data_IF_675463226023
#
_entry.id   IF_675463226023
#
_cell.length_a   1.000
_cell.length_b   1.000
_cell.length_c   1.000
_cell.angle_alpha   90.00
_cell.angle_beta   90.00
_cell.angle_gamma   90.00
#
_symmetry.space_group_name_H-M   'P 1'
#
loop_
_entity.id
_entity.type
_entity.pdbx_description
1 polymer ?
#
# COMPACT_ATOMS: atom_id res chain seq x y z
N UNK A 1 2.21 18.29 -9.20
CA UNK A 1 2.18 18.77 -7.35
C UNK A 1 2.39 17.70 -7.08
N UNK A 2 3.06 18.27 -6.06
CA UNK A 2 4.62 17.70 -5.00
C UNK A 2 3.70 16.41 -3.97
N UNK A 3 3.01 15.64 -4.33
CA UNK A 3 2.48 14.59 -3.54
C UNK A 3 3.38 13.72 -2.53
N UNK A 4 4.74 13.97 -2.70
CA UNK A 4 5.59 13.33 -2.25
C UNK A 4 6.01 14.10 -0.47
N UNK A 5 5.69 15.24 -0.11
CA UNK A 5 5.71 15.75 0.86
C UNK A 5 4.98 15.99 1.88
N UNK A 6 3.70 15.95 1.20
CA UNK A 6 2.42 16.09 2.42
C UNK A 6 2.25 14.53 2.98
N UNK A 7 1.84 14.44 4.32
CA UNK A 7 1.50 13.35 4.79
C UNK A 7 0.15 12.47 4.45
N UNK A 8 -0.88 13.66 4.52
CA UNK A 8 -2.31 13.21 4.20
C UNK A 8 -2.53 12.94 2.88
N UNK A 9 -1.88 13.83 1.74
CA UNK A 9 -1.77 13.68 0.26
C UNK A 9 -1.67 12.17 0.49
N UNK A 10 -0.37 11.66 0.79
CA UNK A 10 0.19 10.19 0.49
C UNK A 10 -1.12 9.28 1.07
N UNK A 11 -1.74 9.83 2.22
CA UNK A 11 -2.56 8.64 2.95
C UNK A 11 -4.10 8.63 1.63
N UNK A 12 -4.58 9.68 1.37
CA UNK A 12 -5.30 10.15 0.34
C UNK A 12 -4.81 8.99 -1.11
N UNK A 13 -3.71 9.05 -0.93
CA UNK A 13 -3.39 8.61 -2.66
C UNK A 13 -3.25 6.99 -1.89
N UNK A 14 -2.99 6.65 -0.76
CA UNK A 14 -3.55 4.79 -1.20
C UNK A 14 -4.73 4.68 -0.28
N UNK A 15 -5.74 5.69 -0.13
CA UNK A 15 -6.90 4.96 -0.16
C UNK A 15 -7.63 4.95 -1.68
N UNK A 16 -6.73 6.12 -2.73
CA UNK A 16 -7.49 5.60 -3.67
C UNK A 16 -7.19 4.50 -4.22
N UNK A 17 -6.16 4.02 -4.16
CA UNK A 17 -5.14 3.20 -4.33
C UNK A 17 -6.39 1.44 -3.91
N UNK A 18 -6.43 1.37 -2.58
CA UNK A 18 -7.00 0.68 -1.74
C UNK A 18 -8.98 0.40 -2.14
N UNK A 19 -9.10 1.18 -2.76
CA UNK A 19 -10.76 1.42 -2.75
C UNK A 19 -11.22 0.58 -3.99
N UNK A 20 -12.08 -0.42 -3.62
CA UNK A 20 -12.32 -1.66 -3.74
C UNK A 20 -11.85 -2.62 -4.22
N UNK A 21 -10.80 -3.25 -3.48
CA UNK A 21 -10.32 -3.63 -2.95
C UNK A 21 -10.73 -4.53 -1.74
N UNK A 22 -10.37 -5.92 -1.75
CA UNK A 22 -10.58 -6.60 -0.39
C UNK A 22 -9.35 -6.53 0.49
N UNK A 23 -9.31 -6.71 2.04
CA UNK A 23 -8.53 -6.76 2.93
C UNK A 23 -7.27 -7.60 2.48
N UNK A 24 -7.89 -8.28 1.92
CA UNK A 24 -6.42 -9.99 1.52
C UNK A 24 -5.94 -9.71 0.73
N UNK A 25 -6.45 -9.13 -0.78
CA UNK A 25 -5.81 -8.00 -2.16
C UNK A 25 -5.08 -7.30 -1.39
N UNK A 26 -5.49 -6.36 -0.63
CA UNK A 26 -4.18 -5.36 -0.10
C UNK A 26 -3.07 -6.01 1.01
N UNK A 27 -3.64 -7.00 1.80
CA UNK A 27 -2.44 -7.62 2.17
C UNK A 27 -1.44 -8.56 0.76
N UNK A 28 -1.92 -8.73 0.21
CA UNK A 28 -0.93 -9.16 -1.16
C UNK A 28 -0.46 -8.61 -2.02
N UNK A 29 -0.99 -7.55 -2.25
CA UNK A 29 -0.26 -5.91 -2.78
C UNK A 29 0.43 -5.48 -2.37
N UNK A 30 0.49 -5.67 -1.01
CA UNK A 30 1.37 -4.70 0.13
C UNK A 30 2.78 -5.63 0.11
N UNK A 31 2.59 -7.16 0.41
CA UNK A 31 3.59 -8.32 0.41
C UNK A 31 4.66 -8.01 -1.01
N UNK A 32 3.42 -8.18 -1.79
CA UNK A 32 4.26 -8.09 -3.15
C UNK A 32 5.12 -6.72 -3.54
N UNK A 33 4.69 -5.70 -3.08
CA UNK A 33 4.90 -4.20 -3.91
C UNK A 33 5.60 -3.15 -2.94
N UNK A 34 5.76 -3.27 -1.28
CA UNK A 34 6.41 -2.96 -0.26
C UNK A 34 8.09 -3.41 0.27
N UNK A 35 8.75 -2.77 0.36
CA UNK A 35 9.78 -3.34 1.91
C UNK A 35 9.58 -4.07 2.28
N UNK A 36 9.99 -5.45 2.78
CA UNK A 36 10.55 -5.76 4.02
C UNK A 36 10.94 -5.16 5.06
N UNK A 37 12.07 -4.76 5.17
CA UNK A 37 12.73 -3.59 5.84
C UNK A 37 12.25 -2.87 6.42
N UNK A 38 11.21 -1.50 5.79
CA UNK A 38 10.66 -0.52 5.71
C UNK A 38 9.42 0.03 5.30
N UNK A 39 8.61 -0.97 5.23
CA UNK A 39 7.26 -0.87 4.67
C UNK A 39 6.62 -0.28 3.49
N UNK A 40 7.53 0.53 2.98
CA UNK A 40 7.47 1.52 1.84
C UNK A 40 7.37 0.51 0.65
N UNK A 41 6.51 1.69 -0.28
CA UNK A 41 6.52 0.80 -1.85
C UNK A 41 8.44 0.40 -2.41
N UNK A 42 8.28 -0.86 -3.22
CA UNK A 42 9.53 -0.57 -3.61
C UNK A 42 10.35 0.39 -4.58
N UNK A 43 11.19 0.80 -4.67
CA UNK A 43 11.66 1.56 -5.76
C UNK A 43 12.61 0.70 -6.72
N UNK A 44 12.95 1.18 -8.07
CA UNK A 44 13.77 0.45 -9.34
C UNK A 44 15.29 1.24 -8.99
N UNK A 45 15.52 2.36 -7.78
CA UNK A 45 17.04 2.61 -7.63
C UNK A 45 17.18 2.23 -5.96
N UNK A 46 16.28 1.31 -5.64
CA UNK A 46 16.98 0.93 -4.24
C UNK A 46 18.02 0.62 -3.67
N UNK A 47 18.99 0.51 -3.41
CA UNK A 47 19.99 0.32 -2.86
C UNK A 47 19.92 -1.07 -2.01
N UNK A 48 19.33 -1.13 -0.97
CA UNK A 48 19.15 -2.15 -0.68
C UNK A 48 18.89 -3.67 -1.44
N UNK A 49 19.78 -4.84 -1.05
CA UNK A 49 19.70 -5.90 -2.06
C UNK A 49 17.95 -6.54 -1.73
N UNK A 50 17.55 -6.95 -1.01
CA UNK A 50 16.42 -7.61 -0.63
C UNK A 50 15.64 -7.08 -1.50
N UNK A 51 15.31 -5.76 -1.31
CA UNK A 51 14.31 -4.91 -2.32
C UNK A 51 14.47 -4.97 -3.85
N UNK A 52 15.76 -5.12 -3.99
CA UNK A 52 16.12 -5.30 -5.12
C UNK A 52 15.88 -6.10 -5.89
N UNK A 53 15.85 -7.94 -4.96
CA UNK A 53 15.31 -8.98 -5.35
C UNK A 53 13.89 -9.28 -5.54
N UNK A 54 13.30 -8.66 -4.09
CA UNK A 54 11.94 -8.41 -4.39
C UNK A 54 11.69 -7.78 -5.79
N UNK A 55 11.87 -6.21 -6.67
CA UNK A 55 10.96 -5.88 -7.18
C UNK A 55 11.48 -6.62 -8.52
N UNK A 56 12.34 -7.14 -8.68
CA UNK A 56 12.95 -7.80 -9.60
C UNK A 56 12.21 -8.66 -10.31
N UNK A 57 11.28 -9.42 -9.23
CA UNK A 57 10.19 -10.32 -9.33
C UNK A 57 9.17 -9.98 -10.24
N UNK A 58 9.25 -8.69 -10.07
CA UNK A 58 7.71 -8.27 -11.01
C UNK A 58 8.08 -7.93 -12.08
N UNK A 59 6.79 -8.00 -12.82
CA UNK A 59 6.40 -8.14 -14.22
C UNK A 59 6.81 -6.36 -14.73
N UNK A 60 6.75 -5.91 -16.25
CA UNK A 60 7.24 -5.12 -16.12
C UNK A 60 5.66 -4.16 -16.34
N UNK A 61 4.61 -4.54 -16.23
CA UNK A 61 3.28 -3.77 -16.11
C UNK A 61 3.71 -3.07 -14.42
N UNK A 62 3.78 -4.20 -13.55
CA UNK A 62 3.53 -3.84 -12.30
C UNK A 62 4.66 -3.16 -11.96
N UNK A 63 5.84 -3.38 -12.54
CA UNK A 63 6.90 -2.42 -12.53
C UNK A 63 6.26 -0.87 -12.49
N UNK A 64 5.59 -0.81 -13.73
CA UNK A 64 5.20 0.64 -14.24
C UNK A 64 3.87 1.15 -13.29
N UNK A 65 3.00 0.48 -12.98
CA UNK A 65 2.03 0.46 -11.80
C UNK A 65 2.31 0.81 -10.82
N UNK A 66 3.75 0.37 -10.06
CA UNK A 66 4.48 0.57 -8.73
C UNK A 66 5.12 1.91 -8.88
N UNK A 67 5.73 2.32 -10.00
CA UNK A 67 6.19 3.82 -10.42
C UNK A 67 5.28 4.88 -9.79
N UNK A 68 3.96 4.67 -10.80
CA UNK A 68 2.81 5.29 -10.73
C UNK A 68 2.45 5.59 -9.30
N UNK A 69 2.29 4.49 -8.43
CA UNK A 69 2.46 4.99 -7.00
C UNK A 69 3.78 5.46 -6.39
N UNK A 70 4.86 5.16 -6.56
CA UNK A 70 6.05 5.87 -5.91
C UNK A 70 5.61 7.34 -6.51
N UNK A 71 5.62 7.86 -7.34
CA UNK A 71 5.36 8.98 -8.13
C UNK A 71 3.73 9.64 -6.50
N UNK A 72 2.57 8.75 -6.51
CA UNK A 72 1.96 9.60 -5.29
C UNK A 72 2.07 9.43 -3.73
N UNK A 73 2.89 8.16 -3.65
CA UNK A 73 3.19 8.01 -2.07
C UNK A 73 4.46 7.01 -2.25
N UNK A 74 4.80 7.87 -0.80
CA UNK A 74 6.62 7.38 -0.60
C UNK A 74 6.73 6.52 1.01
N UNK A 75 5.43 7.11 2.04
CA UNK A 75 4.98 6.35 3.10
C UNK A 75 5.24 5.26 3.45
N UNK A 76 6.12 4.77 4.35
CA UNK A 76 5.24 3.40 5.23
C UNK A 76 4.06 3.23 5.45
N UNK A 77 3.24 1.42 4.91
CA UNK A 77 2.30 1.69 5.19
C UNK A 77 2.58 0.80 6.65
N UNK A 78 3.32 0.02 6.74
CA UNK A 78 3.67 -0.58 8.46
C UNK A 78 5.31 -0.49 8.33
N UNK A 79 5.16 -0.18 9.05
CA UNK A 79 7.07 -0.16 10.29
C UNK A 79 7.01 -0.10 11.71
N UNK A 80 8.15 0.71 12.12
CA UNK A 80 7.51 0.67 13.70
C UNK A 80 6.72 1.35 14.19
N UNK A 81 6.64 2.66 13.74
CA UNK A 81 5.13 3.39 14.49
C UNK A 81 4.20 3.55 14.02
N UNK A 82 3.69 2.72 13.34
CA UNK A 82 2.13 2.61 12.80
C UNK A 82 2.10 0.86 11.42
N UNK A 83 0.90 0.46 11.70
CA UNK A 83 0.87 -0.73 10.96
C UNK A 83 -0.74 -0.42 10.05
N UNK A 84 -0.34 0.65 9.00
CA UNK A 84 -1.84 0.81 8.30
C UNK A 84 -2.88 -0.61 7.85
N UNK A 85 -1.92 -1.88 6.88
CA UNK A 85 -2.85 -2.54 6.63
C UNK A 85 -3.59 -3.54 7.90
N UNK A 86 -2.62 -3.68 9.11
CA UNK A 86 -3.40 -4.29 10.28
C UNK A 86 -4.55 -3.50 10.83
N UNK A 87 -4.13 -1.99 10.82
CA UNK A 87 -5.70 -1.23 11.16
C UNK A 87 -7.13 -1.51 9.97
N UNK A 88 -6.38 -1.30 8.92
CA UNK A 88 -7.60 -1.67 7.66
C UNK A 88 -8.42 -3.23 7.98
N UNK A 89 -7.39 -3.78 8.51
CA UNK A 89 -8.12 -5.60 8.50
C UNK A 89 -8.88 -5.46 10.23
N UNK A 90 -8.57 -4.99 10.83
CA UNK A 90 -9.07 -4.68 12.43
C UNK A 90 -10.30 -4.04 12.04
N UNK A 91 -10.07 -2.84 10.92
CA UNK A 91 -11.30 -2.13 10.87
C UNK A 91 -12.65 -2.85 10.03
N UNK A 92 -12.44 -3.55 9.07
CA UNK A 92 -13.06 -4.82 8.97
C UNK A 92 -13.61 -5.97 9.43
N UNK A 93 -12.89 -6.59 10.88
CA UNK A 93 -13.53 -7.32 10.91
C UNK A 93 -14.22 -6.86 12.30
N UNK A 94 -14.39 -5.76 12.73
CA UNK A 94 -15.00 -5.44 13.80
C UNK A 94 -16.08 -4.23 12.96
N UNK A 95 -16.19 -4.73 11.92
CA UNK A 95 -16.88 -3.70 11.17
C UNK A 95 -18.54 -4.03 11.82
N UNK A 96 -19.73 -2.95 12.24
CA UNK A 96 -21.15 -3.22 12.13
C UNK A 96 -21.53 -3.02 11.13
N UNK A 97 -21.86 -4.42 11.08
CA UNK A 97 -23.07 -5.05 9.74
C UNK A 97 -24.42 -3.83 9.81
N UNK A 98 -24.82 -3.36 8.34
CA UNK A 98 -25.78 -2.60 8.77
C UNK A 98 -27.04 -3.12 7.50
N UNK A 99 -27.83 -3.73 8.17
CA UNK A 99 -29.06 -4.73 7.15
C UNK A 99 -29.96 -3.25 6.92
N UNK A 100 -30.18 -3.17 5.68
CA UNK A 100 -30.85 -1.90 5.20
C UNK A 100 -32.00 -2.95 4.93
N UNK A 101 -33.12 -2.52 5.74
CA UNK A 101 -34.55 -3.18 5.06
C UNK A 101 -34.85 -2.33 4.18
N UNK A 102 -35.31 -2.54 2.76
CA UNK A 102 -36.07 -2.02 1.46
C UNK A 102 -37.45 -2.30 2.01
N UNK A 103 -37.98 -1.23 2.03
CA UNK A 103 -39.97 -1.88 1.92
C UNK A 103 -40.21 -2.13 0.49
#
# INVERSE_FOLDING_TARGET
MDYARDWYKQADFYQKVFKGKTVAEIEQWYAKNCSDVNGRPLKADSKNEKDKEKYAKLTDQEKKDLADVVSGATMSLKDAHGDIIGAIKKAYENRAEITVTTK
#
